data_IF_843960513571
#
_entry.id   IF_843960513571
#
_cell.length_a   1.000
_cell.length_b   1.000
_cell.length_c   1.000
_cell.angle_alpha   90.00
_cell.angle_beta   90.00
_cell.angle_gamma   90.00
#
_symmetry.space_group_name_H-M   'P 1'
#
loop_
_entity.id
_entity.type
_entity.pdbx_description
1 polymer ?
#
# COMPACT_ATOMS: atom_id res chain seq x y z
N UNK A 1 0.93 31.77 -30.31
CA UNK A 1 1.18 31.10 -31.02
C UNK A 1 1.28 29.37 -30.46
N UNK A 2 0.06 28.59 -30.46
CA UNK A 2 -0.40 27.54 -30.26
C UNK A 2 0.63 26.25 -29.55
N UNK A 3 1.16 25.76 -28.80
CA UNK A 3 2.53 24.93 -28.91
C UNK A 3 1.45 23.78 -29.08
N UNK A 4 2.16 23.15 -30.22
CA UNK A 4 1.56 21.74 -30.73
C UNK A 4 2.78 20.71 -30.35
N UNK A 5 1.91 19.45 -29.57
CA UNK A 5 2.46 18.27 -29.58
C UNK A 5 2.01 17.27 -30.50
N UNK A 6 3.11 16.29 -30.89
CA UNK A 6 1.69 14.67 -31.93
C UNK A 6 2.69 13.85 -30.36
N UNK A 7 1.80 13.22 -30.20
CA UNK A 7 1.46 11.87 -29.27
C UNK A 7 0.91 10.46 -29.87
N UNK A 8 2.04 9.59 -30.16
CA UNK A 8 1.56 8.34 -30.62
C UNK A 8 1.50 7.39 -29.64
N UNK A 9 0.29 6.84 -29.40
CA UNK A 9 -0.28 6.08 -28.69
C UNK A 9 -1.16 4.76 -28.63
N UNK A 10 -1.16 3.82 -28.31
CA UNK A 10 -1.48 2.02 -28.59
C UNK A 10 -3.44 2.22 -28.15
N UNK A 11 -3.77 2.52 -29.03
CA UNK A 11 -5.55 2.48 -28.47
C UNK A 11 -5.91 1.30 -29.58
N UNK A 12 -6.70 0.44 -28.74
CA UNK A 12 -7.12 -0.73 -29.78
C UNK A 12 -8.53 -0.77 -28.53
N UNK A 13 -9.58 -1.83 -29.48
CA UNK A 13 -10.75 -2.41 -28.38
C UNK A 13 -10.33 -3.22 -27.64
N UNK A 14 -9.38 -3.79 -27.13
CA UNK A 14 -8.89 -4.77 -25.94
C UNK A 14 -7.82 -4.05 -25.35
N UNK A 15 -7.33 -3.39 -25.87
CA UNK A 15 -6.36 -2.03 -24.47
C UNK A 15 -6.24 -0.78 -25.00
N UNK A 16 -6.52 -0.32 -23.69
CA UNK A 16 -6.30 1.20 -23.14
C UNK A 16 -5.25 1.24 -22.33
N UNK A 17 -4.10 1.65 -22.91
CA UNK A 17 -2.71 2.36 -22.74
C UNK A 17 -2.75 3.34 -21.45
N UNK A 18 -2.28 3.44 -20.66
CA UNK A 18 -2.96 4.31 -18.97
C UNK A 18 -1.68 5.16 -19.29
N UNK A 19 -0.30 5.33 -19.71
CA UNK A 19 0.31 6.10 -19.89
C UNK A 19 0.13 7.21 -21.41
N UNK A 20 -0.47 6.42 -22.38
CA UNK A 20 -1.60 7.55 -23.26
C UNK A 20 -1.76 8.28 -23.10
N UNK A 21 -3.14 7.89 -22.08
CA UNK A 21 -3.95 9.20 -21.81
C UNK A 21 -3.04 9.75 -21.10
N UNK A 22 -2.41 9.62 -19.76
CA UNK A 22 -1.58 10.89 -19.12
C UNK A 22 -0.82 11.07 -19.61
N UNK A 23 -0.29 10.97 -21.21
CA UNK A 23 0.44 11.66 -21.76
C UNK A 23 -0.11 12.63 -22.41
N UNK A 24 -1.10 12.51 -22.80
CA UNK A 24 -2.26 13.28 -23.26
C UNK A 24 -2.80 14.59 -22.31
N UNK A 25 -3.28 14.35 -21.52
CA UNK A 25 -3.58 15.04 -20.58
C UNK A 25 -2.71 16.35 -19.90
N UNK A 26 -1.45 15.12 -19.33
CA UNK A 26 -0.53 16.06 -19.51
C UNK A 26 0.01 17.32 -20.23
N UNK A 27 -0.11 16.77 -21.95
CA UNK A 27 0.05 17.86 -22.66
C UNK A 27 -0.46 18.95 -22.83
N UNK A 28 -2.15 18.43 -22.84
CA UNK A 28 -3.37 19.48 -22.39
C UNK A 28 -3.49 20.52 -21.68
N UNK A 29 -2.41 20.24 -20.36
CA UNK A 29 -2.65 20.78 -19.06
C UNK A 29 -1.77 21.66 -19.22
N UNK A 30 -0.80 21.57 -19.88
CA UNK A 30 0.22 22.22 -19.84
C UNK A 30 0.34 23.21 -21.67
N UNK A 31 -0.96 22.95 -21.76
CA UNK A 31 -1.44 24.51 -22.86
C UNK A 31 -0.65 24.19 -24.59
N UNK A 32 -0.57 22.55 -24.66
CA UNK A 32 -0.42 22.28 -25.71
C UNK A 32 -1.31 21.09 -26.61
N UNK A 33 -1.80 21.70 -27.97
CA UNK A 33 -2.56 21.25 -28.95
C UNK A 33 -2.17 20.00 -29.65
N UNK A 34 -3.25 18.88 -28.98
CA UNK A 34 -1.82 17.41 -29.26
C UNK A 34 -2.89 16.86 -30.02
N UNK A 35 -1.69 16.55 -31.40
CA UNK A 35 -2.23 15.43 -32.50
C UNK A 35 -2.23 14.08 -31.67
N UNK A 36 -2.98 13.67 -31.39
CA UNK A 36 -3.28 12.29 -30.69
C UNK A 36 -3.69 11.23 -32.12
N UNK A 37 -1.94 10.15 -32.28
CA UNK A 37 -2.31 9.18 -33.45
C UNK A 37 -2.32 8.18 -32.62
N UNK A 38 -2.86 7.71 -33.40
CA UNK A 38 -3.56 6.20 -32.46
C UNK A 38 -2.61 4.81 -33.02
N UNK A 39 -1.83 3.98 -32.79
CA UNK A 39 -1.80 3.12 -32.87
C UNK A 39 -2.51 1.96 -32.74
N UNK A 40 -3.17 1.67 -33.87
CA UNK A 40 -4.93 0.41 -33.49
C UNK A 40 -4.47 -0.76 -34.00
N UNK A 41 -2.96 -1.31 -34.05
CA UNK A 41 -2.66 -2.66 -34.17
C UNK A 41 -1.92 -2.89 -33.11
N UNK A 42 -1.38 -4.16 -32.87
CA UNK A 42 -0.11 -4.49 -32.54
C UNK A 42 1.33 -4.76 -33.15
N UNK A 43 1.15 -5.12 -34.68
CA UNK A 43 1.49 -5.04 -36.03
C UNK A 43 2.22 -3.25 -35.90
N UNK A 44 0.90 -2.43 -35.98
CA UNK A 44 1.22 -0.65 -36.44
C UNK A 44 2.30 -0.59 -35.26
N UNK A 45 1.78 -0.76 -34.22
CA UNK A 45 2.51 -0.82 -32.91
C UNK A 45 3.96 -1.25 -32.69
N UNK A 46 4.25 -1.90 -33.11
CA UNK A 46 6.15 -2.85 -33.56
C UNK A 46 6.55 -2.21 -34.86
N UNK A 47 5.40 -1.66 -35.78
CA UNK A 47 6.82 -1.08 -36.79
C UNK A 47 6.86 0.07 -36.33
N UNK A 48 6.06 1.09 -35.66
CA UNK A 48 6.32 2.22 -35.35
C UNK A 48 7.40 1.90 -34.06
N UNK A 49 7.46 0.75 -33.54
CA UNK A 49 8.53 0.96 -32.71
C UNK A 49 10.00 0.87 -32.85
N UNK A 50 9.92 -0.17 -34.06
CA UNK A 50 11.48 -0.80 -34.83
C UNK A 50 11.28 0.91 -36.31
N UNK A 51 10.43 1.62 -36.59
CA UNK A 51 10.76 2.53 -37.49
C UNK A 51 11.57 4.09 -36.64
N UNK A 52 10.88 4.13 -35.07
CA UNK A 52 11.43 5.26 -34.68
C UNK A 52 12.73 4.75 -33.64
N UNK A 53 13.31 3.67 -33.11
CA UNK A 53 14.18 3.05 -32.43
C UNK A 53 13.79 3.10 -31.39
N UNK A 54 12.27 3.04 -30.66
CA UNK A 54 11.86 2.67 -29.78
C UNK A 54 11.53 1.39 -29.09
N UNK A 55 11.25 1.18 -28.14
CA UNK A 55 10.74 -0.07 -27.08
C UNK A 55 9.86 -0.15 -27.02
N UNK A 56 8.80 0.97 -26.37
CA UNK A 56 7.72 1.42 -25.59
C UNK A 56 7.46 2.60 -26.25
N UNK A 57 5.70 2.18 -26.46
CA UNK A 57 4.63 3.23 -26.66
C UNK A 57 3.93 3.90 -25.26
N UNK A 58 3.44 4.97 -24.97
CA UNK A 58 3.28 6.22 -25.79
C UNK A 58 4.74 6.42 -26.14
N UNK A 59 4.77 7.95 -27.23
CA UNK A 59 5.62 8.08 -27.30
C UNK A 59 5.38 9.73 -27.77
N UNK A 60 5.99 10.79 -27.13
CA UNK A 60 5.73 12.59 -27.25
C UNK A 60 6.94 13.03 -28.18
N UNK A 61 6.57 13.94 -29.05
CA UNK A 61 6.98 14.84 -30.11
C UNK A 61 6.60 16.23 -30.00
N UNK A 62 7.27 17.06 -29.68
CA UNK A 62 7.49 18.24 -29.22
C UNK A 62 8.64 19.27 -30.22
N UNK A 63 7.64 20.09 -31.52
CA UNK A 63 8.78 20.87 -32.19
C UNK A 63 9.22 19.95 -33.06
N UNK A 64 9.12 18.88 -33.91
CA UNK A 64 9.62 17.75 -34.47
C UNK A 64 10.69 17.16 -33.86
N UNK A 65 11.04 17.19 -32.07
CA UNK A 65 11.96 16.60 -31.69
C UNK A 65 11.14 15.94 -30.69
N UNK A 66 11.57 14.34 -30.72
CA UNK A 66 10.94 13.08 -29.77
C UNK A 66 11.37 13.70 -28.23
N UNK A 67 10.67 13.65 -27.28
CA UNK A 67 11.11 13.85 -26.34
C UNK A 67 11.26 12.26 -25.61
N UNK A 68 10.19 11.78 -26.29
CA UNK A 68 9.77 9.85 -25.40
C UNK A 68 8.29 9.56 -24.89
N UNK A 69 8.24 8.73 -24.19
CA UNK A 69 7.61 8.18 -23.37
C UNK A 69 6.86 9.22 -22.57
N UNK A 70 6.05 8.73 -20.97
CA UNK A 70 5.33 9.12 -20.45
C UNK A 70 6.84 9.92 -19.37
N UNK A 71 7.66 8.98 -18.64
CA UNK A 71 8.59 9.28 -17.88
C UNK A 71 9.37 10.47 -18.24
N UNK A 72 10.10 10.54 -19.48
CA UNK A 72 10.72 12.00 -19.96
C UNK A 72 10.27 12.77 -20.56
N UNK A 73 8.30 12.72 -20.71
CA UNK A 73 7.41 13.90 -21.28
C UNK A 73 7.27 14.58 -19.79
N UNK A 74 7.56 13.70 -18.64
CA UNK A 74 7.50 14.25 -16.85
C UNK A 74 8.64 15.11 -16.73
N UNK A 75 9.98 14.70 -17.35
CA UNK A 75 11.00 15.42 -16.86
C UNK A 75 11.21 16.79 -17.93
N UNK A 76 10.57 16.47 -19.32
CA UNK A 76 10.44 17.69 -19.92
C UNK A 76 9.85 18.92 -19.33
N UNK A 77 8.76 18.56 -18.43
CA UNK A 77 7.97 19.57 -17.56
C UNK A 77 8.33 19.71 -16.16
N UNK A 78 9.75 19.15 -16.02
CA UNK A 78 10.28 19.38 -14.43
C UNK A 78 9.61 19.06 -13.51
N UNK A 79 8.49 18.07 -13.56
CA UNK A 79 7.87 17.04 -12.98
C UNK A 79 8.86 16.48 -12.49
N UNK A 80 8.71 15.41 -11.05
CA UNK A 80 9.14 14.19 -10.30
C UNK A 80 8.57 12.86 -11.23
N UNK A 81 9.89 11.70 -11.57
CA UNK A 81 9.56 10.77 -12.27
C UNK A 81 8.21 10.57 -11.54
N UNK A 82 7.41 9.21 -12.32
CA UNK A 82 6.44 8.55 -12.28
C UNK A 82 6.04 7.49 -10.98
N UNK A 83 5.63 7.25 -10.55
CA UNK A 83 5.31 6.41 -9.17
C UNK A 83 5.79 6.84 -8.01
N UNK A 84 5.54 6.02 -6.85
CA UNK A 84 6.32 5.97 -5.44
C UNK A 84 7.69 5.63 -5.45
N UNK A 85 8.50 6.53 -5.38
CA UNK A 85 9.90 6.50 -5.57
C UNK A 85 10.44 6.53 -3.91
N UNK A 86 11.06 5.99 -3.09
CA UNK A 86 11.78 5.67 -2.09
C UNK A 86 10.81 4.99 -0.65
N UNK A 87 11.06 5.48 0.44
CA UNK A 87 10.35 5.30 1.55
C UNK A 87 8.99 5.70 1.52
N UNK A 88 7.80 5.38 1.95
CA UNK A 88 6.50 6.11 1.50
C UNK A 88 5.68 5.48 2.88
N UNK A 89 5.13 6.34 3.25
CA UNK A 89 4.47 6.18 4.98
C UNK A 89 2.73 6.48 4.33
N UNK A 90 2.53 6.78 3.12
CA UNK A 90 1.08 7.52 2.66
C UNK A 90 -0.10 6.11 2.98
N UNK A 91 0.46 5.01 2.54
CA UNK A 91 -0.47 4.09 2.47
C UNK A 91 -0.86 3.36 4.27
N UNK A 92 0.44 3.70 4.76
CA UNK A 92 0.39 3.36 6.52
C UNK A 92 -0.80 4.22 6.64
N UNK A 93 -0.48 6.23 6.62
CA UNK A 93 -1.20 7.25 7.17
C UNK A 93 -2.81 6.95 6.76
N UNK A 94 -2.80 6.83 5.68
CA UNK A 94 -4.25 6.53 4.75
C UNK A 94 -5.33 5.54 5.70
N UNK A 95 -4.62 4.43 6.31
CA UNK A 95 -5.04 3.24 6.90
C UNK A 95 -5.37 3.52 7.83
N UNK A 96 -4.93 4.39 8.68
CA UNK A 96 -5.38 4.79 10.44
C UNK A 96 -5.69 6.22 10.40
N UNK A 97 -5.46 6.99 9.23
CA UNK A 97 -6.64 7.89 9.30
C UNK A 97 -8.20 7.59 8.86
N UNK A 98 -8.05 6.77 8.03
CA UNK A 98 -9.62 6.05 7.90
C UNK A 98 -10.08 5.50 8.64
N UNK A 99 -9.68 4.57 9.50
CA UNK A 99 -9.49 3.48 10.49
C UNK A 99 -10.21 4.82 11.53
N UNK A 100 -9.88 5.83 11.72
CA UNK A 100 -9.72 6.32 12.81
C UNK A 100 -11.32 7.60 12.57
N UNK A 101 -11.30 8.18 11.52
CA UNK A 101 -12.78 8.67 11.05
C UNK A 101 -13.52 7.76 10.90
N UNK A 102 -13.98 6.21 10.47
CA UNK A 102 -14.24 5.24 11.21
C UNK A 102 -14.99 4.79 12.62
N UNK A 103 -13.55 4.99 13.61
CA UNK A 103 -14.20 4.92 14.76
C UNK A 103 -14.79 5.75 15.24
N UNK A 104 -14.37 7.23 14.86
CA UNK A 104 -15.23 8.52 15.46
C UNK A 104 -16.68 8.21 14.78
N UNK A 105 -16.89 7.75 13.51
CA UNK A 105 -18.31 7.84 13.24
C UNK A 105 -19.25 6.58 13.30
N UNK A 106 -18.63 5.41 13.98
CA UNK A 106 -19.45 4.88 14.54
C UNK A 106 -19.86 4.93 15.84
N UNK A 107 -18.49 5.56 16.92
CA UNK A 107 -18.66 6.36 18.22
C UNK A 107 -19.93 6.82 17.89
N UNK A 108 -20.05 8.35 17.26
CA UNK A 108 -21.18 9.38 17.22
C UNK A 108 -22.33 8.74 16.41
N UNK A 109 -22.28 7.55 15.62
CA UNK A 109 -23.46 7.17 15.22
C UNK A 109 -24.35 6.13 16.64
N UNK A 110 -23.72 5.59 17.26
CA UNK A 110 -24.04 4.85 18.95
C UNK A 110 -24.56 6.17 19.86
N UNK A 111 -24.05 7.57 20.16
CA UNK A 111 -24.40 8.06 21.30
C UNK A 111 -23.27 8.40 21.92
N UNK A 112 -22.02 7.46 21.67
CA UNK A 112 -21.36 7.57 22.77
C UNK A 112 -20.40 9.15 22.60
N UNK A 113 -19.38 9.21 23.78
CA UNK A 113 -18.36 10.27 23.57
C UNK A 113 -16.78 9.99 22.39
N UNK A 114 -16.79 11.01 22.16
CA UNK A 114 -15.86 10.67 21.09
C UNK A 114 -14.18 10.49 21.83
N UNK A 115 -14.05 10.99 22.82
CA UNK A 115 -12.97 11.52 23.51
C UNK A 115 -12.92 10.05 24.55
N UNK A 116 -13.24 8.79 24.29
CA UNK A 116 -13.41 7.49 25.05
C UNK A 116 -11.67 6.23 24.89
N UNK A 117 -12.01 5.60 25.54
CA UNK A 117 -11.13 4.45 26.02
C UNK A 117 -11.66 3.70 24.57
N UNK A 118 -13.04 3.54 25.04
CA UNK A 118 -13.59 2.37 23.43
C UNK A 118 -13.70 2.98 22.16
N UNK A 119 -13.91 4.75 21.89
CA UNK A 119 -13.18 4.67 20.45
C UNK A 119 -11.74 4.76 20.29
N UNK A 120 -11.03 4.63 21.05
CA UNK A 120 -9.68 4.11 21.22
C UNK A 120 -9.70 2.66 21.14
N UNK A 121 -9.98 2.14 21.08
CA UNK A 121 -10.03 0.74 21.47
C UNK A 121 -11.03 -0.12 19.88
N UNK A 122 -11.75 0.60 19.34
CA UNK A 122 -12.58 0.59 18.22
C UNK A 122 -11.39 1.30 17.01
N UNK A 123 -10.74 2.30 17.25
CA UNK A 123 -9.59 2.97 16.16
C UNK A 123 -8.78 1.30 16.14
N UNK A 124 -7.85 0.75 16.65
CA UNK A 124 -7.27 -0.47 17.07
C UNK A 124 -7.73 -1.48 16.17
N UNK A 125 -8.94 -2.31 16.47
CA UNK A 125 -9.55 -3.39 16.31
C UNK A 125 -9.95 -2.90 14.65
N UNK A 126 -10.20 -1.69 14.30
CA UNK A 126 -10.39 -1.38 12.67
C UNK A 126 -8.97 -1.14 12.08
N UNK A 127 -7.96 -0.57 12.72
CA UNK A 127 -6.81 -0.77 11.96
C UNK A 127 -5.99 -1.89 11.50
N UNK A 128 -6.32 -2.81 12.89
CA UNK A 128 -6.15 -4.37 12.81
C UNK A 128 -6.66 -4.86 11.41
N UNK A 129 -8.14 -4.73 11.69
CA UNK A 129 -8.77 -5.36 10.51
C UNK A 129 -8.47 -4.98 9.12
N UNK A 130 -7.82 -3.65 8.35
CA UNK A 130 -7.61 -3.35 7.32
C UNK A 130 -6.06 -3.70 7.53
N UNK A 131 -5.38 -4.00 8.59
CA UNK A 131 -4.10 -4.59 7.74
C UNK A 131 -3.76 -5.89 7.64
N UNK A 132 -4.55 -6.80 8.18
CA UNK A 132 -4.77 -7.90 8.18
C UNK A 132 -5.36 -8.61 6.60
N UNK A 133 -6.36 -7.41 6.40
CA UNK A 133 -7.22 -7.29 5.08
C UNK A 133 -5.88 -7.51 4.07
N UNK A 134 -5.03 -6.20 4.07
CA UNK A 134 -3.20 -6.19 3.37
C UNK A 134 -2.46 -7.54 3.36
N UNK A 135 -2.63 -8.09 4.44
CA UNK A 135 -1.68 -9.33 4.55
C UNK A 135 -2.22 -10.68 4.25
N UNK A 136 -3.61 -10.67 3.81
CA UNK A 136 -4.58 -11.65 3.35
C UNK A 136 -4.30 -11.50 1.77
N UNK A 137 -4.38 -10.79 1.13
CA UNK A 137 -4.43 -10.33 -0.22
C UNK A 137 -3.80 -10.46 -0.87
N UNK A 138 -2.30 -10.82 -0.42
CA UNK A 138 -0.89 -11.33 -1.53
C UNK A 138 -0.13 -11.92 0.17
N UNK A 139 -0.76 -13.19 0.52
CA UNK A 139 -0.37 -14.07 1.70
C UNK A 139 0.99 -14.75 1.09
N UNK A 140 1.45 -14.69 -0.11
CA UNK A 140 2.45 -15.05 -0.36
C UNK A 140 3.73 -14.45 -0.17
N UNK A 141 3.43 -12.87 -0.79
CA UNK A 141 4.34 -11.93 -0.70
C UNK A 141 4.77 -12.07 0.86
N UNK A 142 3.73 -11.54 1.75
CA UNK A 142 3.75 -11.39 2.89
C UNK A 142 4.38 -12.35 3.56
N UNK A 143 4.28 -13.75 3.72
CA UNK A 143 4.70 -14.82 3.82
C UNK A 143 5.98 -14.69 3.54
N UNK A 144 6.71 -14.70 2.95
CA UNK A 144 8.14 -14.12 2.38
C UNK A 144 8.35 -13.17 3.12
N UNK A 145 7.83 -12.42 3.29
CA UNK A 145 8.73 -11.32 4.15
C UNK A 145 8.75 -11.31 5.55
N UNK A 146 7.27 -11.63 6.14
CA UNK A 146 7.40 -12.06 7.66
C UNK A 146 8.21 -13.36 8.30
N UNK A 147 8.84 -14.20 7.28
CA UNK A 147 9.52 -15.63 7.91
C UNK A 147 11.06 -14.60 7.67
N UNK A 148 11.32 -13.60 7.39
CA UNK A 148 12.66 -12.70 7.34
C UNK A 148 13.28 -11.70 9.08
N UNK A 149 12.18 -12.00 9.48
CA UNK A 149 12.33 -10.86 10.58
C UNK A 149 11.55 -11.85 11.99
N UNK A 150 10.13 -12.50 11.74
CA UNK A 150 9.36 -13.05 12.53
C UNK A 150 10.17 -14.00 13.48
N UNK A 151 10.43 -14.53 14.67
CA UNK A 151 11.41 -15.72 15.34
C UNK A 151 10.69 -16.87 15.52
N UNK A 152 9.40 -16.50 15.14
CA UNK A 152 8.53 -17.63 15.60
C UNK A 152 8.25 -17.94 14.00
N UNK A 153 8.46 -17.41 12.71
CA UNK A 153 8.11 -17.82 11.80
C UNK A 153 8.77 -18.43 10.81
N UNK A 154 10.33 -17.60 11.45
CA UNK A 154 11.70 -18.47 11.34
C UNK A 154 11.67 -19.99 11.32
N UNK A 155 11.50 -20.40 12.58
CA UNK A 155 11.34 -21.41 13.17
C UNK A 155 9.65 -22.71 12.84
N UNK A 156 8.70 -22.49 12.41
CA UNK A 156 7.57 -22.68 12.01
C UNK A 156 6.87 -22.08 10.89
N UNK A 157 7.58 -22.92 9.73
CA UNK A 157 7.17 -21.84 8.32
C UNK A 157 5.75 -21.94 8.68
N UNK A 158 5.05 -22.57 9.20
CA UNK A 158 3.30 -22.53 8.36
C UNK A 158 2.70 -21.53 9.27
N UNK A 159 3.52 -21.15 10.57
CA UNK A 159 3.06 -20.17 11.15
C UNK A 159 2.93 -18.53 10.52
N UNK A 160 3.78 -18.44 9.51
CA UNK A 160 3.84 -17.12 8.38
C UNK A 160 2.08 -17.33 7.72
N UNK A 161 1.67 -18.08 7.33
CA UNK A 161 0.41 -18.19 6.72
C UNK A 161 -0.71 -18.28 7.36
N UNK A 162 -0.58 -18.58 8.92
CA UNK A 162 -1.44 -18.24 9.46
C UNK A 162 -1.52 -17.20 10.77
N UNK A 163 -0.24 -16.43 10.72
CA UNK A 163 -0.63 -15.16 11.16
C UNK A 163 -1.55 -14.27 11.03
N UNK A 164 -1.89 -14.08 9.67
CA UNK A 164 -2.68 -13.23 9.43
C UNK A 164 -4.22 -13.14 9.79
N UNK A 165 -4.82 -14.61 9.90
CA UNK A 165 -6.04 -15.00 9.96
C UNK A 165 -5.98 -15.21 11.58
N UNK A 166 -5.05 -14.87 12.70
CA UNK A 166 -4.87 -14.55 14.13
C UNK A 166 -5.00 -13.48 14.33
N UNK A 167 -4.89 -12.48 13.23
CA UNK A 167 -4.66 -11.02 13.47
C UNK A 167 -5.94 -10.51 12.83
N UNK A 168 -6.48 -11.22 11.71
CA UNK A 168 -8.11 -10.72 11.30
C UNK A 168 -9.04 -11.11 12.58
N UNK A 169 -8.59 -12.47 12.76
CA UNK A 169 -9.62 -13.08 14.19
C UNK A 169 -9.75 -11.79 15.73
N UNK A 170 -8.31 -11.78 16.32
CA UNK A 170 -8.06 -10.72 17.11
C UNK A 170 -9.00 -9.49 16.45
N UNK A 171 -8.61 -8.58 15.64
CA UNK A 171 -9.54 -7.72 15.28
C UNK A 171 -11.23 -7.51 15.34
N UNK A 172 -11.55 -9.09 14.50
CA UNK A 172 -13.18 -8.83 14.57
C UNK A 172 -12.97 -9.11 15.97
N UNK A 173 -12.82 -9.75 17.14
CA UNK A 173 -13.08 -10.28 18.12
C UNK A 173 -13.10 -9.19 18.79
N UNK A 174 -12.23 -8.21 18.77
CA UNK A 174 -12.58 -6.84 19.51
C UNK A 174 -13.39 -6.17 18.94
N UNK A 175 -14.07 -5.95 17.72
CA UNK A 175 -14.85 -5.08 17.33
C UNK A 175 -16.25 -5.51 17.31
N UNK A 176 -16.26 -7.35 17.72
CA UNK A 176 -17.58 -7.74 18.21
C UNK A 176 -17.82 -7.93 19.49
N UNK A 177 -16.83 -6.81 20.56
CA UNK A 177 -16.44 -7.23 21.85
C UNK A 177 -16.70 -8.92 22.62
N UNK A 178 -16.08 -9.96 21.55
CA UNK A 178 -16.22 -10.96 22.55
C UNK A 178 -15.54 -11.31 23.67
N UNK A 179 -15.61 -12.47 24.25
CA UNK A 179 -15.63 -12.09 26.13
C UNK A 179 -13.76 -12.41 25.88
N UNK A 180 -13.33 -11.58 26.49
CA UNK A 180 -11.42 -11.57 27.04
C UNK A 180 -10.74 -12.94 26.69
N UNK A 181 -11.22 -14.03 27.59
CA UNK A 181 -10.39 -15.54 27.12
C UNK A 181 -10.39 -16.10 25.39
N UNK A 182 -11.62 -15.58 24.57
CA UNK A 182 -11.51 -15.91 23.98
C UNK A 182 -10.31 -14.98 22.98
N UNK A 183 -9.79 -14.20 22.98
CA UNK A 183 -10.01 -13.15 22.04
C UNK A 183 -8.27 -12.63 22.76
N UNK A 184 -8.03 -12.13 23.86
CA UNK A 184 -7.13 -11.72 24.69
C UNK A 184 -5.85 -12.40 24.25
N UNK A 185 -5.58 -13.94 24.65
CA UNK A 185 -4.91 -14.83 24.62
C UNK A 185 -3.88 -15.20 23.42
N UNK A 186 -4.81 -14.84 22.33
CA UNK A 186 -4.05 -14.78 20.83
C UNK A 186 -3.34 -13.46 20.78
N UNK A 187 -4.03 -12.03 20.83
CA UNK A 187 -3.22 -11.12 20.76
C UNK A 187 -1.97 -10.84 21.30
N UNK A 188 -1.88 -11.09 22.82
CA UNK A 188 -0.95 -11.17 23.61
C UNK A 188 0.22 -11.89 22.79
N UNK A 189 -0.10 -13.41 22.53
CA UNK A 189 0.77 -14.61 22.12
C UNK A 189 1.39 -13.44 20.86
N UNK A 190 0.94 -13.18 19.57
CA UNK A 190 1.01 -13.01 18.38
C UNK A 190 2.00 -11.40 18.55
N UNK A 191 1.47 -10.07 19.28
CA UNK A 191 1.84 -9.22 19.32
C UNK A 191 3.12 -9.62 20.53
N UNK A 192 3.20 -10.22 21.35
CA UNK A 192 4.29 -10.60 22.06
C UNK A 192 5.38 -10.87 21.24
N UNK A 193 5.64 -11.99 20.81
CA UNK A 193 6.27 -12.94 19.79
C UNK A 193 6.58 -11.80 18.42
N UNK A 194 5.85 -11.01 17.69
CA UNK A 194 5.82 -10.46 16.86
C UNK A 194 7.16 -8.66 17.20
N UNK A 195 6.61 -7.93 18.20
CA UNK A 195 7.37 -7.19 19.01
C UNK A 195 8.97 -7.08 19.42
N UNK A 196 8.70 -8.78 20.17
CA UNK A 196 10.33 -9.06 20.12
C UNK A 196 10.89 -9.16 19.16
N UNK A 197 10.51 -9.60 18.12
CA UNK A 197 11.05 -9.86 16.74
C UNK A 197 11.31 -8.36 16.15
N UNK A 198 10.54 -8.15 15.75
CA UNK A 198 10.85 -6.52 15.10
C UNK A 198 12.03 -5.85 16.39
N UNK A 199 11.96 -5.34 17.55
CA UNK A 199 12.96 -4.99 18.29
C UNK A 199 14.30 -5.62 17.71
N UNK A 200 14.71 -7.14 17.72
CA UNK A 200 15.57 -7.48 17.80
C UNK A 200 15.90 -7.34 16.42
N UNK A 201 15.41 -7.85 15.58
CA UNK A 201 15.59 -7.18 13.27
C UNK A 201 15.27 -6.05 13.23
N UNK A 202 15.11 -4.84 14.11
CA UNK A 202 15.60 -3.47 13.46
C UNK A 202 16.25 -3.02 14.27
N UNK A 203 16.11 -2.65 15.96
CA UNK A 203 16.77 -2.20 16.88
C UNK A 203 18.34 -2.95 17.26
N UNK A 204 18.52 -4.20 17.17
CA UNK A 204 19.87 -4.81 17.77
C UNK A 204 19.97 -5.20 16.36
N UNK A 205 19.94 -5.80 15.20
CA UNK A 205 20.26 -6.23 14.51
C UNK A 205 20.89 -5.30 13.38
N UNK A 206 19.78 -4.25 13.38
CA UNK A 206 19.75 -3.09 12.88
C UNK A 206 19.55 -3.23 11.22
N UNK A 207 18.59 -4.32 10.87
CA UNK A 207 18.35 -4.87 9.41
C UNK A 207 17.31 -3.91 8.38
N UNK A 208 17.46 -3.31 7.36
CA UNK A 208 16.66 -2.08 6.73
C UNK A 208 16.04 -3.15 5.98
N UNK A 209 14.69 -3.45 6.80
CA UNK A 209 13.35 -4.25 6.01
C UNK A 209 12.49 -3.56 5.65
N UNK A 210 11.76 -3.82 4.97
CA UNK A 210 10.26 -3.63 4.57
C UNK A 210 9.02 -3.93 5.42
N UNK A 211 8.35 -3.13 5.73
CA UNK A 211 7.25 -3.36 6.37
C UNK A 211 6.26 -4.51 5.81
N UNK A 212 6.02 -5.84 6.42
CA UNK A 212 5.04 -6.75 5.59
C UNK A 212 3.55 -6.47 5.90
N UNK A 213 3.37 -5.75 6.97
CA UNK A 213 2.22 -5.52 7.35
C UNK A 213 1.38 -4.53 6.42
N UNK A 214 1.80 -3.90 5.36
CA UNK A 214 0.92 -3.69 4.10
C UNK A 214 0.76 -4.42 2.60
N UNK A 215 1.03 -5.05 2.97
CA UNK A 215 1.54 -6.31 1.85
C UNK A 215 3.12 -6.66 1.85
N UNK A 216 3.38 -7.73 1.04
CA UNK A 216 5.29 -8.26 0.65
C UNK A 216 5.58 -6.97 -0.34
N UNK A 217 4.70 -5.89 -0.93
CA UNK A 217 4.62 -4.93 -1.85
C UNK A 217 5.16 -3.51 -1.58
N UNK A 218 5.15 -3.44 -0.40
CA UNK A 218 5.41 -1.86 0.59
C UNK A 218 6.78 -1.11 0.30
N UNK A 219 6.98 0.29 0.42
CA UNK A 219 7.72 0.31 0.69
C UNK A 219 8.24 1.83 1.93
N UNK A 220 7.40 0.80 2.85
CA UNK A 220 7.34 1.36 4.25
C UNK A 220 8.50 0.53 5.23
N UNK A 221 8.93 1.69 5.86
CA UNK A 221 10.17 0.91 6.41
C UNK A 221 9.37 0.12 7.96
N UNK A 222 10.01 -1.09 8.19
CA UNK A 222 9.05 -1.88 9.34
C UNK A 222 9.63 -1.38 10.70
N UNK A 223 10.39 -1.29 11.01
CA UNK A 223 10.77 -0.46 12.23
C UNK A 223 9.53 -0.05 13.69
N UNK A 224 9.24 1.20 13.19
CA UNK A 224 8.15 1.93 13.79
C UNK A 224 6.93 1.49 13.77
N UNK A 225 6.64 1.47 12.59
CA UNK A 225 5.14 0.95 12.48
C UNK A 225 4.92 -0.09 12.82
N UNK A 226 5.65 -1.15 12.40
CA UNK A 226 5.76 -2.69 12.81
C UNK A 226 5.53 -2.63 14.39
N UNK A 227 6.56 -2.12 14.95
CA UNK A 227 6.79 -2.01 16.52
C UNK A 227 5.51 -1.44 17.12
N UNK A 228 4.66 -0.75 16.91
CA UNK A 228 3.73 -0.18 17.50
C UNK A 228 2.65 -0.92 17.46
N UNK A 229 2.00 -1.47 15.78
CA UNK A 229 1.15 -2.09 15.72
C UNK A 229 1.46 -3.59 16.59
N UNK A 230 2.54 -3.85 17.16
CA UNK A 230 2.45 -5.20 17.76
C UNK A 230 2.12 -4.82 19.45
N UNK A 231 2.98 -3.28 20.32
CA UNK A 231 2.37 -2.95 21.20
C UNK A 231 0.53 -2.54 21.34
N UNK A 232 0.24 -2.08 20.12
CA UNK A 232 -1.40 -2.03 20.72
C UNK A 232 -2.04 -2.90 20.83
N UNK A 233 -1.53 -4.43 19.70
CA UNK A 233 -2.10 -5.84 20.21
C UNK A 233 -2.23 -6.04 22.03
N UNK A 234 -0.57 -6.20 22.04
CA UNK A 234 -0.39 -6.42 23.67
C UNK A 234 -1.17 -5.44 24.42
N UNK A 235 -1.30 -4.10 24.18
CA UNK A 235 -2.46 -3.33 25.02
C UNK A 235 -3.81 -3.47 25.03
N UNK A 236 -4.35 -3.92 23.73
CA UNK A 236 -5.51 -4.47 23.69
C UNK A 236 -5.97 -6.11 24.42
N UNK A 237 -4.81 -6.45 24.03
CA UNK A 237 -5.21 -7.77 25.39
C UNK A 237 -5.18 -7.77 26.63
N UNK A 238 -4.41 -6.71 26.96
CA UNK A 238 -4.45 -6.14 28.58
C UNK A 238 -5.38 -5.74 28.81
N UNK A 239 -5.72 -4.70 28.48
CA UNK A 239 -7.10 -3.70 28.44
C UNK A 239 -8.51 -4.84 28.22
N UNK A 240 -8.48 -5.58 27.32
CA UNK A 240 -9.46 -6.72 27.30
C UNK A 240 -9.43 -7.39 28.56
N UNK A 241 -8.50 -7.96 29.39
CA UNK A 241 -8.79 -8.74 30.28
C UNK A 241 -8.69 -8.37 31.92
N UNK A 242 -8.65 -6.59 31.89
CA UNK A 242 -8.69 -5.62 33.01
C UNK A 242 -10.07 -5.78 33.00
N UNK A 243 -10.85 -5.41 31.80
CA UNK A 243 -11.93 -4.41 31.91
C UNK A 243 -13.31 -5.56 31.77
N UNK A 244 -13.07 -6.68 30.99
CA UNK A 244 -14.20 -7.56 30.29
C UNK A 244 -13.63 -8.76 31.08
#
# INVERSE_FOLDING_TARGET
MSKSAILYRMVTDEHICPFGLKSKDLLERNGYDVDDRHLTSREQTDEFKQQHDVKTTPQTFINDKRIGGYDELRDFFNLPEAGQQGTSYTPVLAIFAVAMLLSCGFTYASGEALFSVQNLMLFVALSMAVLAIQKLQDLYSFSNSFITYDLLAMRIVPYAYVYPFIEAYVAIGMVAELPALAVAPFSLFIGGIGAVSVIKAVYIDKRELKCACVGGDSNVPLGFISLSENLFMIAAGIWMLITF
#
